data_IF_453090525479
#
_entry.id   IF_453090525479
#
_cell.length_a   1.000
_cell.length_b   1.000
_cell.length_c   1.000
_cell.angle_alpha   90.00
_cell.angle_beta   90.00
_cell.angle_gamma   90.00
#
_symmetry.space_group_name_H-M   'P 1'
#
loop_
_entity.id
_entity.type
_entity.pdbx_description
1 polymer ?
#
# COMPACT_ATOMS: atom_id res chain seq x y z
N UNK A 1 13.24 10.80 -4.44
CA UNK A 1 12.15 11.13 -4.49
C UNK A 1 11.50 9.54 -3.61
N UNK A 2 11.53 8.88 -4.74
CA UNK A 2 10.17 7.83 -3.92
C UNK A 2 10.42 7.77 -2.62
N UNK A 3 12.09 7.39 -2.01
CA UNK A 3 12.06 6.81 -1.00
C UNK A 3 11.44 7.74 0.34
N UNK A 4 11.59 8.99 -0.30
CA UNK A 4 10.99 10.01 0.52
C UNK A 4 9.68 10.22 0.73
N UNK A 5 8.75 9.81 0.03
CA UNK A 5 7.50 9.77 -0.86
C UNK A 5 6.65 8.64 0.36
N UNK A 6 8.42 7.31 0.59
CA UNK A 6 7.71 6.04 1.14
C UNK A 6 7.54 6.79 2.79
N UNK A 7 8.79 7.29 3.26
CA UNK A 7 9.26 7.36 4.69
C UNK A 7 8.13 8.37 5.13
N UNK A 8 7.97 9.39 4.62
CA UNK A 8 7.09 10.89 4.73
C UNK A 8 5.71 10.63 3.67
N UNK A 9 4.57 9.82 3.49
CA UNK A 9 3.91 9.63 2.75
C UNK A 9 2.91 11.29 2.84
N UNK A 10 2.29 11.78 1.83
CA UNK A 10 1.07 13.11 1.91
C UNK A 10 0.13 12.37 2.36
N UNK A 11 -0.59 11.09 2.31
CA UNK A 11 -1.39 10.36 2.51
C UNK A 11 -0.62 9.11 3.55
N UNK A 12 -1.60 9.18 4.80
CA UNK A 12 -1.28 8.51 5.93
C UNK A 12 -2.38 6.60 5.72
N UNK A 13 -3.77 7.19 5.20
CA UNK A 13 -4.47 5.97 4.69
C UNK A 13 -5.40 6.37 3.30
N UNK A 14 -5.77 5.16 2.93
CA UNK A 14 -6.31 5.43 1.77
C UNK A 14 -7.80 4.97 2.64
N UNK A 15 -9.05 5.50 2.03
CA UNK A 15 -10.29 5.06 2.52
C UNK A 15 -11.38 4.70 0.98
N UNK A 16 -11.92 3.78 1.01
CA UNK A 16 -12.55 3.17 0.26
C UNK A 16 -13.78 2.67 0.47
N UNK A 17 -14.69 2.38 -0.50
CA UNK A 17 -15.50 1.90 0.11
C UNK A 17 -16.43 0.86 -0.94
N UNK A 18 -16.73 -0.68 -0.55
CA UNK A 18 -17.16 -1.91 -1.62
C UNK A 18 -18.52 -1.39 -2.23
N UNK A 19 -17.97 -1.42 -3.64
CA UNK A 19 -19.34 -0.66 -4.56
C UNK A 19 -20.40 -2.48 -4.66
N UNK A 20 -19.74 -3.49 -4.40
CA UNK A 20 -20.39 -4.73 -4.32
C UNK A 20 -20.06 -5.55 -3.28
N UNK A 21 -21.15 -6.73 -2.55
CA UNK A 21 -20.43 -7.62 -2.21
C UNK A 21 -19.66 -8.34 -2.57
N UNK A 22 -17.95 -8.53 -2.28
CA UNK A 22 -16.72 -9.16 -2.56
C UNK A 22 -16.38 -10.27 -1.66
N UNK A 23 -16.60 -11.62 -2.20
CA UNK A 23 -15.95 -12.81 -1.39
C UNK A 23 -14.69 -12.80 -2.02
N UNK A 24 -13.67 -12.64 -1.38
CA UNK A 24 -12.71 -13.55 -1.55
C UNK A 24 -12.48 -15.06 -1.37
N UNK A 25 -11.86 -15.64 -2.46
CA UNK A 25 -12.23 -16.91 -2.91
C UNK A 25 -11.12 -17.93 -1.82
N UNK A 26 -9.65 -17.40 -1.53
CA UNK A 26 -8.87 -18.11 -1.44
C UNK A 26 -8.88 -17.66 0.76
N UNK A 27 -9.98 -17.12 1.33
CA UNK A 27 -9.95 -16.72 2.90
C UNK A 27 -11.50 -16.91 3.04
N UNK A 28 -11.79 -16.64 4.45
CA UNK A 28 -12.53 -16.60 4.91
C UNK A 28 -13.47 -14.97 4.84
N UNK A 29 -12.94 -14.05 4.28
CA UNK A 29 -12.86 -12.83 4.14
C UNK A 29 -14.45 -12.66 3.12
N UNK A 30 -15.04 -11.58 3.89
CA UNK A 30 -16.13 -10.82 2.83
C UNK A 30 -16.29 -9.63 2.87
N UNK A 31 -16.30 -8.65 1.83
CA UNK A 31 -16.54 -7.39 1.99
C UNK A 31 -17.83 -7.16 1.79
N UNK A 32 -18.62 -6.58 2.72
CA UNK A 32 -20.24 -6.24 2.50
C UNK A 32 -20.41 -5.21 1.44
N UNK A 33 -21.05 -5.03 0.57
CA UNK A 33 -21.67 -3.96 -0.35
C UNK A 33 -21.78 -2.64 0.80
N UNK A 34 -20.88 -1.53 0.39
CA UNK A 34 -21.10 -0.48 1.49
C UNK A 34 -20.07 -0.54 2.42
N UNK A 35 -19.64 -1.12 2.90
CA UNK A 35 -18.83 -1.48 3.38
C UNK A 35 -17.31 -0.71 3.59
N UNK A 36 -17.01 0.53 4.68
CA UNK A 36 -15.88 1.28 4.51
C UNK A 36 -14.44 0.34 4.92
N UNK A 37 -13.51 0.20 3.82
CA UNK A 37 -12.43 0.13 4.19
C UNK A 37 -10.60 0.93 4.28
N UNK A 38 -10.26 0.65 4.68
CA UNK A 38 -8.72 1.73 5.19
C UNK A 38 -7.82 0.83 4.98
N UNK A 39 -7.19 1.74 4.04
CA UNK A 39 -5.71 0.59 3.43
C UNK A 39 -4.53 1.75 4.40
N UNK A 40 -3.58 1.46 5.48
CA UNK A 40 -3.38 1.95 6.10
C UNK A 40 -1.33 2.47 5.46
N UNK A 41 -1.47 3.40 4.45
CA UNK A 41 -0.44 3.57 3.76
C UNK A 41 0.93 3.56 4.63
N UNK A 42 0.73 4.17 5.87
CA UNK A 42 1.87 4.64 6.65
C UNK A 42 2.49 3.31 7.44
N UNK A 43 1.62 2.23 7.56
CA UNK A 43 1.52 1.34 8.05
C UNK A 43 2.26 0.39 7.28
N UNK A 44 2.02 -0.29 6.07
CA UNK A 44 2.36 -0.86 4.89
C UNK A 44 3.57 -0.28 4.46
N UNK A 45 4.24 1.15 4.46
CA UNK A 45 5.49 1.34 4.01
C UNK A 45 6.56 1.38 5.18
N UNK A 46 6.33 1.44 6.31
CA UNK A 46 7.29 0.78 7.28
C UNK A 46 7.14 -0.48 7.92
N UNK A 47 6.47 -1.91 6.95
CA UNK A 47 6.11 -3.34 7.73
C UNK A 47 7.23 -3.66 7.15
N UNK A 48 8.26 -4.41 7.67
CA UNK A 48 9.57 -5.31 7.50
C UNK A 48 9.10 -6.23 6.82
N UNK A 49 8.02 -6.56 6.58
CA UNK A 49 7.80 -7.72 5.70
C UNK A 49 7.68 -7.64 3.99
N UNK A 50 7.72 -5.92 3.63
CA UNK A 50 7.55 -5.16 2.28
C UNK A 50 8.79 -4.04 2.42
N UNK A 51 9.46 -3.56 3.27
CA UNK A 51 10.76 -2.97 3.10
C UNK A 51 11.68 -3.07 4.49
N UNK A 52 12.66 -3.77 4.59
CA UNK A 52 14.19 -4.21 5.04
C UNK A 52 14.50 -3.06 5.76
N UNK A 53 14.97 -3.06 6.42
CA UNK A 53 15.06 -1.72 7.66
C UNK A 53 13.91 -0.73 7.22
N UNK A 54 12.66 -0.75 7.20
CA UNK A 54 12.14 0.20 7.08
C UNK A 54 12.37 1.69 8.07
N UNK A 55 12.85 1.73 8.73
CA UNK A 55 13.32 2.91 9.54
C UNK A 55 14.70 3.52 9.10
N UNK A 56 15.56 2.67 8.00
CA UNK A 56 16.29 3.28 7.22
C UNK A 56 16.13 4.15 5.98
N UNK A 57 16.62 5.44 5.49
CA UNK A 57 16.20 6.04 4.33
C UNK A 57 17.12 5.45 3.31
N UNK A 58 16.62 5.00 2.62
CA UNK A 58 16.94 3.77 1.10
C UNK A 58 17.14 3.86 0.00
N UNK A 59 17.36 5.43 -0.68
CA UNK A 59 16.92 5.11 -2.27
C UNK A 59 17.35 3.88 -3.06
N UNK A 60 18.00 3.24 -2.70
CA UNK A 60 18.62 1.99 -3.90
C UNK A 60 17.09 1.06 -3.72
N UNK A 61 16.12 1.16 -2.73
CA UNK A 61 14.80 0.17 -3.06
C UNK A 61 14.36 1.04 -4.32
N UNK A 62 14.25 1.79 -5.05
CA UNK A 62 13.40 2.22 -6.07
C UNK A 62 13.98 1.95 -7.53
N UNK A 63 15.52 1.85 -6.82
CA UNK A 63 16.64 1.54 -8.74
C UNK A 63 15.74 0.37 -9.18
N UNK A 64 15.69 0.80 -10.59
CA UNK A 64 15.48 -0.44 -11.87
C UNK A 64 15.37 -1.91 -11.23
N UNK A 65 16.80 -2.26 -10.74
CA UNK A 65 16.94 -3.38 -10.40
C UNK A 65 16.56 -4.51 -9.36
N UNK A 66 15.69 -3.72 -8.47
CA UNK A 66 15.10 -4.01 -7.21
C UNK A 66 12.90 -3.85 -7.22
N UNK A 67 13.25 -2.76 -9.11
CA UNK A 67 11.43 -2.83 -9.26
C UNK A 67 10.63 -4.28 -8.62
N UNK A 68 11.22 -5.33 -9.35
CA UNK A 68 10.30 -6.50 -9.35
C UNK A 68 10.53 -7.39 -7.51
N UNK A 69 11.29 -6.76 -7.14
CA UNK A 69 11.48 -7.56 -5.66
C UNK A 69 10.43 -6.79 -4.73
N UNK A 70 9.60 -5.55 -5.15
CA UNK A 70 8.24 -4.92 -4.60
C UNK A 70 7.07 -5.56 -4.83
N UNK A 71 6.33 -6.34 -3.98
CA UNK A 71 5.16 -6.62 -4.35
C UNK A 71 3.94 -5.25 -4.62
N UNK A 72 2.97 -5.18 -5.62
CA UNK A 72 2.05 -4.24 -6.31
C UNK A 72 1.32 -4.15 -5.25
N UNK A 73 1.00 -3.18 -4.47
CA UNK A 73 -0.05 -2.57 -3.97
C UNK A 73 0.25 -1.97 -2.64
N UNK A 74 1.81 -1.98 -2.22
CA UNK A 74 2.72 -1.89 -1.13
C UNK A 74 3.54 -0.71 -1.14
N UNK A 75 3.15 0.39 -2.14
CA UNK A 75 3.86 1.42 -2.24
C UNK A 75 2.62 2.47 -2.94
N UNK A 76 2.24 3.29 -2.06
CA UNK A 76 0.79 3.85 -2.64
C UNK A 76 0.50 5.45 -2.16
N UNK A 77 1.89 5.73 -2.22
CA UNK A 77 2.03 7.78 -1.42
C UNK A 77 0.91 8.24 -2.24
N UNK A 78 0.24 8.22 -3.47
CA UNK A 78 -1.15 9.17 -3.90
C UNK A 78 -1.77 8.15 -4.93
N UNK A 79 -1.85 7.10 -3.80
CA UNK A 79 -3.16 6.05 -3.73
C UNK A 79 -2.90 5.56 -5.59
N UNK A 80 -3.97 4.61 -5.19
CA UNK A 80 -3.96 3.65 -6.79
C UNK A 80 -5.64 3.83 -7.36
N UNK A 81 -5.93 3.89 -8.59
CA UNK A 81 -7.00 3.70 -9.35
C UNK A 81 -7.54 5.42 -9.59
N UNK A 82 -9.12 4.95 -10.46
CA UNK A 82 -9.47 6.46 -10.70
C UNK A 82 -9.82 7.77 -10.08
N UNK A 83 -9.12 7.53 -8.63
CA UNK A 83 -9.56 8.93 -7.92
C UNK A 83 -8.23 8.77 -7.41
N UNK A 84 -7.02 8.59 -8.07
CA UNK A 84 -5.26 9.29 -7.31
C UNK A 84 -5.03 9.92 -8.39
#
# INVERSE_FOLDING_TARGET
>A
EFETFRKYPPLIALFRKASQTYRYTLTTLILKKGQKIVIPIYSLHFDDKYFEDPQKFDPERFSPENKDKRPNGVYLPFGEGPNS
#
